data_IF_464635911136
#
_entry.id   IF_464635911136
#
_cell.length_a   1.000
_cell.length_b   1.000
_cell.length_c   1.000
_cell.angle_alpha   90.00
_cell.angle_beta   90.00
_cell.angle_gamma   90.00
#
_symmetry.space_group_name_H-M   'P 1'
#
loop_
_entity.id
_entity.type
_entity.pdbx_description
1 polymer ?
#
# COMPACT_ATOMS: atom_id res chain seq x y z
N UNK A 1 -39.94 -19.53 17.28
CA UNK A 1 -39.64 -18.20 16.49
C UNK A 1 -38.62 -18.81 15.92
N UNK A 2 -38.80 -18.78 14.49
CA UNK A 2 -38.09 -19.37 13.78
C UNK A 2 -37.07 -18.31 13.10
N UNK A 3 -35.88 -18.00 13.83
CA UNK A 3 -34.70 -17.43 13.59
C UNK A 3 -33.80 -18.29 12.44
N UNK A 4 -33.70 -17.37 11.04
CA UNK A 4 -32.96 -17.95 10.19
C UNK A 4 -31.13 -16.80 10.34
N UNK A 5 -30.18 -17.81 10.47
CA UNK A 5 -28.73 -17.20 10.16
C UNK A 5 -28.35 -17.51 8.87
N UNK A 6 -27.85 -16.32 8.23
CA UNK A 6 -27.17 -16.77 6.92
C UNK A 6 -25.26 -16.22 7.44
N UNK A 7 -24.73 -17.40 6.85
CA UNK A 7 -23.30 -17.24 7.23
C UNK A 7 -22.49 -17.27 5.63
N UNK A 8 -21.89 -15.87 4.93
CA UNK A 8 -21.28 -16.31 3.56
C UNK A 8 -19.68 -16.49 3.75
N UNK A 9 -18.99 -17.01 3.22
CA UNK A 9 -17.84 -17.25 2.57
C UNK A 9 -17.23 -16.92 1.48
N UNK A 10 -16.49 -16.42 0.91
CA UNK A 10 -15.82 -16.01 -0.19
C UNK A 10 -14.10 -16.43 -0.04
N UNK A 11 -13.59 -17.15 -1.56
CA UNK A 11 -13.02 -18.14 -1.56
C UNK A 11 -12.09 -16.89 -3.09
N UNK A 12 -10.75 -16.66 -2.09
CA UNK A 12 -9.29 -16.36 -2.88
C UNK A 12 -9.44 -16.83 -4.58
N UNK A 13 -9.47 -18.11 -4.48
CA UNK A 13 -9.18 -18.69 -5.80
C UNK A 13 -10.24 -19.99 -6.00
N UNK A 14 -10.75 -20.25 -7.02
CA UNK A 14 -11.65 -21.34 -7.34
C UNK A 14 -10.56 -22.77 -6.87
N UNK A 15 -12.02 -23.58 -6.02
CA UNK A 15 -11.19 -24.68 -5.48
C UNK A 15 -12.49 -25.80 -5.00
N UNK A 16 -11.98 -27.20 -5.05
CA UNK A 16 -12.89 -27.99 -4.73
C UNK A 16 -12.76 -28.60 -3.44
N UNK A 17 -11.86 -28.52 -2.96
CA UNK A 17 -10.97 -29.16 -1.60
C UNK A 17 -11.60 -28.49 0.12
N UNK A 18 -12.69 -29.33 0.02
CA UNK A 18 -13.74 -29.49 1.09
C UNK A 18 -13.45 -29.38 2.05
N UNK A 19 -12.30 -30.18 2.48
CA UNK A 19 -11.97 -29.65 4.06
C UNK A 19 -11.14 -28.29 4.04
N UNK A 20 -10.62 -27.50 3.29
CA UNK A 20 -10.64 -26.19 3.41
C UNK A 20 -12.25 -25.40 3.31
N UNK A 21 -13.02 -25.72 2.52
CA UNK A 21 -14.15 -24.56 2.60
C UNK A 21 -15.01 -24.76 4.36
N UNK A 22 -14.61 -26.70 4.49
CA UNK A 22 -15.30 -26.62 5.98
C UNK A 22 -14.91 -25.95 7.18
N UNK A 23 -13.14 -25.38 7.01
CA UNK A 23 -12.58 -25.38 7.78
C UNK A 23 -12.84 -23.49 8.00
N UNK A 24 -13.70 -22.98 6.43
CA UNK A 24 -13.88 -21.59 6.71
C UNK A 24 -14.99 -21.17 7.67
N UNK A 25 -16.38 -22.48 6.96
CA UNK A 25 -17.28 -22.38 7.78
C UNK A 25 -17.21 -22.40 8.70
N UNK A 26 -16.59 -23.20 9.47
CA UNK A 26 -16.41 -23.56 11.50
C UNK A 26 -15.95 -22.23 11.59
N UNK A 27 -14.85 -21.24 11.05
CA UNK A 27 -14.59 -20.10 11.87
C UNK A 27 -16.07 -19.38 11.58
N UNK A 28 -16.69 -19.60 10.74
CA UNK A 28 -17.84 -18.47 10.65
C UNK A 28 -19.35 -19.06 11.40
N UNK A 29 -19.30 -20.04 11.92
CA UNK A 29 -20.59 -20.44 13.07
C UNK A 29 -20.19 -20.69 14.19
N UNK A 30 -19.07 -20.53 14.28
CA UNK A 30 -18.27 -20.33 15.89
C UNK A 30 -19.00 -19.70 17.01
N UNK A 31 -19.85 -18.47 16.16
CA UNK A 31 -20.98 -17.46 17.22
C UNK A 31 -22.33 -18.32 16.93
N UNK A 32 -22.88 -19.14 16.49
CA UNK A 32 -23.99 -19.69 16.23
C UNK A 32 -24.36 -20.71 17.01
N UNK A 33 -25.92 -20.23 17.85
CA UNK A 33 -25.57 -20.96 19.33
C UNK A 33 -27.02 -21.57 18.90
N UNK A 34 -26.95 -23.24 18.71
CA UNK A 34 -28.35 -23.92 18.47
C UNK A 34 -29.47 -23.94 19.38
N UNK A 35 -29.41 -23.38 20.09
CA UNK A 35 -30.43 -23.62 21.28
C UNK A 35 -31.28 -25.87 21.26
N UNK A 36 -32.18 -24.51 20.75
CA UNK A 36 -32.88 -26.60 20.96
C UNK A 36 -32.77 -27.25 20.07
N UNK A 37 -31.95 -26.81 18.44
CA UNK A 37 -31.51 -27.53 18.16
C UNK A 37 -31.52 -26.95 16.47
N UNK A 38 -31.05 -27.24 15.10
CA UNK A 38 -31.12 -26.53 13.92
C UNK A 38 -32.35 -27.84 13.17
N UNK A 39 -33.26 -27.01 12.85
CA UNK A 39 -34.13 -27.77 11.92
C UNK A 39 -33.82 -28.24 10.50
N UNK A 40 -33.27 -26.96 9.72
CA UNK A 40 -32.50 -27.05 8.59
C UNK A 40 -31.52 -26.72 7.87
N UNK A 41 -30.75 -26.88 7.11
CA UNK A 41 -29.51 -26.51 6.66
C UNK A 41 -29.36 -26.44 5.51
N UNK A 42 -29.23 -25.03 4.61
CA UNK A 42 -29.38 -24.97 3.22
C UNK A 42 -27.88 -24.53 3.05
N UNK A 43 -26.65 -25.19 1.95
CA UNK A 43 -25.63 -24.71 1.56
C UNK A 43 -25.63 -24.33 0.04
N UNK A 44 -25.56 -22.92 -0.69
CA UNK A 44 -25.71 -22.55 -1.74
C UNK A 44 -24.16 -21.86 -2.02
N UNK A 45 -23.95 -22.22 -3.25
CA UNK A 45 -22.78 -21.29 -4.41
C UNK A 45 -23.79 -20.43 -5.15
N UNK A 46 -23.84 -18.98 -4.34
CA UNK A 46 -24.35 -18.31 -5.67
C UNK A 46 -23.53 -17.80 -6.45
N UNK A 47 -22.02 -18.12 -6.55
CA UNK A 47 -21.57 -17.65 -7.53
C UNK A 47 -20.32 -18.97 -7.57
N UNK A 48 -19.86 -19.27 -8.99
CA UNK A 48 -18.69 -20.41 -9.08
C UNK A 48 -18.16 -19.78 -10.27
N UNK A 49 -16.40 -20.18 -10.26
CA UNK A 49 -15.97 -19.79 -11.56
C UNK A 49 -15.26 -21.32 -12.26
N UNK A 50 -14.42 -21.33 -13.15
CA UNK A 50 -13.85 -22.82 -13.43
C UNK A 50 -12.45 -22.67 -12.88
N UNK A 51 -12.45 -23.85 -12.20
CA UNK A 51 -11.37 -24.92 -11.87
C UNK A 51 -9.79 -25.04 -12.71
N UNK A 52 -9.37 -24.32 -13.07
CA UNK A 52 -8.21 -25.03 -14.54
C UNK A 52 -8.00 -26.06 -13.92
N UNK A 53 -7.16 -27.24 -14.50
CA UNK A 53 -6.53 -28.37 -14.46
C UNK A 53 -5.34 -27.96 -13.53
N UNK A 54 -4.48 -28.17 -12.65
CA UNK A 54 -3.20 -28.17 -12.76
C UNK A 54 -2.82 -29.44 -12.23
N UNK A 55 -1.61 -29.53 -13.36
CA UNK A 55 -0.61 -31.00 -13.40
C UNK A 55 0.25 -31.06 -11.94
N UNK A 56 -0.27 -31.55 -11.27
CA UNK A 56 1.01 -32.09 -10.42
C UNK A 56 1.80 -32.88 -10.36
N UNK A 57 3.33 -32.34 -10.27
CA UNK A 57 4.34 -33.24 -10.70
C UNK A 57 4.26 -34.12 -10.20
N UNK A 58 4.47 -35.49 -10.39
CA UNK A 58 4.83 -36.81 -9.85
C UNK A 58 5.58 -37.06 -8.30
N UNK A 59 6.35 -36.08 -8.64
CA UNK A 59 7.30 -36.00 -7.14
C UNK A 59 6.57 -35.20 -6.55
N UNK A 60 5.44 -34.40 -6.75
CA UNK A 60 4.65 -32.94 -6.37
C UNK A 60 4.41 -33.09 -4.38
N UNK A 61 3.93 -34.75 -4.07
CA UNK A 61 4.17 -35.05 -2.89
C UNK A 61 4.52 -34.01 -1.89
N UNK A 62 6.01 -34.08 -2.19
CA UNK A 62 6.95 -33.41 -1.10
C UNK A 62 6.70 -31.91 -0.99
N UNK A 63 7.02 -31.28 -2.27
CA UNK A 63 6.27 -29.79 -2.18
C UNK A 63 4.84 -29.55 -1.69
N UNK A 64 4.11 -30.64 -1.55
CA UNK A 64 2.24 -30.11 -1.02
C UNK A 64 2.15 -30.08 0.65
N UNK A 65 3.44 -29.83 1.40
CA UNK A 65 3.53 -29.56 2.51
C UNK A 65 3.54 -28.15 3.27
N UNK A 66 2.88 -27.23 2.49
CA UNK A 66 2.62 -26.26 2.70
C UNK A 66 0.91 -25.39 2.00
N UNK A 67 0.32 -24.77 3.26
CA UNK A 67 -0.67 -23.85 2.77
C UNK A 67 -0.52 -23.36 1.36
N UNK A 68 -1.53 -23.14 0.14
CA UNK A 68 -1.41 -22.78 -0.47
C UNK A 68 -1.64 -21.39 -0.29
N UNK A 69 -1.13 -20.05 -0.99
CA UNK A 69 -1.50 -18.87 -1.06
C UNK A 69 -2.46 -18.57 -1.15
N UNK A 70 -3.39 -18.86 -1.74
CA UNK A 70 -5.17 -19.07 -1.78
C UNK A 70 -5.67 -19.24 -0.49
N UNK A 71 -5.46 -20.60 -0.13
CA UNK A 71 -6.22 -20.57 1.20
C UNK A 71 -5.66 -20.45 2.57
N UNK A 72 -4.23 -19.62 2.28
CA UNK A 72 -3.48 -18.50 3.64
C UNK A 72 -4.50 -17.52 3.58
N UNK A 73 -4.60 -16.75 2.16
CA UNK A 73 -5.56 -15.25 1.96
C UNK A 73 -7.20 -15.57 2.48
N UNK A 74 -7.47 -16.87 2.38
CA UNK A 74 -8.93 -17.05 2.68
C UNK A 74 -8.86 -16.93 4.49
N UNK A 75 -7.70 -17.81 4.86
CA UNK A 75 -7.93 -17.75 6.50
C UNK A 75 -7.94 -16.75 7.11
N UNK A 76 -7.07 -15.92 6.48
CA UNK A 76 -6.91 -14.44 7.29
C UNK A 76 -7.96 -13.47 6.70
N UNK A 77 -8.49 -13.84 5.67
CA UNK A 77 -9.67 -12.43 5.32
C UNK A 77 -10.79 -13.11 5.91
N UNK A 78 -11.27 -14.32 6.61
CA UNK A 78 -12.05 -15.07 7.31
C UNK A 78 -12.17 -14.03 8.38
N UNK A 79 -10.66 -14.49 9.35
CA UNK A 79 -10.11 -13.58 10.33
C UNK A 79 -10.35 -12.07 10.65
N UNK A 80 -9.85 -11.52 9.87
CA UNK A 80 -9.51 -10.11 9.86
C UNK A 80 -10.31 -9.50 8.95
N UNK A 81 -11.18 -10.26 8.03
CA UNK A 81 -11.89 -9.24 6.89
C UNK A 81 -11.50 -9.13 5.70
N UNK A 82 -12.83 -9.17 5.19
CA UNK A 82 -12.63 -9.17 3.58
C UNK A 82 -11.44 -7.90 3.21
N UNK A 83 -11.30 -7.24 3.68
CA UNK A 83 -9.86 -6.45 3.57
C UNK A 83 -9.06 -5.78 3.98
N UNK A 84 -8.52 -6.99 4.59
CA UNK A 84 -7.10 -6.58 5.47
C UNK A 84 -6.30 -7.10 4.83
N UNK A 85 -6.48 -7.81 4.20
CA UNK A 85 -5.23 -8.57 2.99
C UNK A 85 -5.37 -7.67 1.99
N UNK A 86 -4.51 -7.42 1.27
CA UNK A 86 -3.93 -6.40 -0.12
C UNK A 86 -2.48 -6.86 -0.60
N UNK A 87 -2.33 -6.70 -1.79
CA UNK A 87 -0.71 -6.85 -2.21
C UNK A 87 -0.17 -5.35 -2.65
N UNK A 88 0.44 -4.54 -2.14
CA UNK A 88 1.34 -3.42 -2.99
C UNK A 88 2.02 -3.97 -4.36
N UNK A 89 1.51 -2.60 -5.49
CA UNK A 89 2.17 -2.96 -6.83
C UNK A 89 2.51 -1.57 -7.32
N UNK A 90 3.47 -1.79 -7.95
CA UNK A 90 4.12 -0.18 -8.53
C UNK A 90 2.72 -0.07 -9.76
N UNK A 91 2.99 1.47 -9.84
CA UNK A 91 2.18 2.17 -10.83
C UNK A 91 2.85 2.89 -11.49
N UNK A 92 2.74 3.15 -12.82
CA UNK A 92 3.35 3.80 -14.08
C UNK A 92 3.12 5.77 -13.83
N UNK A 93 3.25 6.21 -12.64
CA UNK A 93 3.66 7.43 -11.72
C UNK A 93 5.15 7.84 -11.22
N UNK A 94 5.40 9.18 -11.66
CA UNK A 94 6.51 9.68 -11.24
C UNK A 94 6.20 10.03 -9.79
N UNK A 95 5.30 10.70 -9.31
CA UNK A 95 4.91 11.07 -8.47
C UNK A 95 4.68 10.16 -7.38
N UNK A 96 5.32 10.59 -5.86
CA UNK A 96 5.80 9.76 -5.20
C UNK A 96 4.52 9.02 -4.55
N UNK A 97 3.23 9.59 -4.02
CA UNK A 97 2.19 9.27 -3.53
C UNK A 97 1.77 8.26 -4.85
N UNK A 98 1.71 8.34 -5.73
CA UNK A 98 0.87 7.43 -7.11
C UNK A 98 1.70 6.37 -7.48
N UNK A 99 2.84 5.97 -7.17
CA UNK A 99 4.01 5.50 -7.74
C UNK A 99 3.81 3.54 -7.41
N UNK A 100 2.92 3.79 -6.25
CA UNK A 100 2.51 2.64 -5.58
C UNK A 100 0.78 2.44 -5.33
N UNK A 101 -0.10 1.42 -5.40
CA UNK A 101 -1.54 1.25 -5.46
C UNK A 101 -1.56 0.28 -4.43
N UNK A 102 -2.40 -0.59 -4.12
CA UNK A 102 -3.25 -1.63 -3.79
C UNK A 102 -4.33 -2.19 -4.56
N UNK A 103 -3.75 -4.02 -4.37
CA UNK A 103 -4.75 -4.79 -5.28
C UNK A 103 -5.15 -5.84 -4.82
N UNK A 104 -6.30 -6.42 -4.99
CA UNK A 104 -6.33 -7.86 -4.36
C UNK A 104 -5.37 -8.90 -4.54
N UNK A 105 -4.94 -9.47 -2.88
CA UNK A 105 -3.98 -10.23 -3.21
C UNK A 105 -3.59 -10.96 -4.34
N UNK A 106 -4.51 -11.42 -4.95
CA UNK A 106 -4.59 -12.34 -6.20
C UNK A 106 -4.66 -12.04 -7.72
N UNK A 107 -4.51 -10.64 -7.89
CA UNK A 107 -5.18 -10.03 -9.15
C UNK A 107 -4.09 -9.69 -9.86
N UNK A 108 -3.64 -10.24 -11.09
CA UNK A 108 -2.76 -10.11 -11.95
C UNK A 108 -1.68 -8.95 -12.25
N UNK A 109 -0.69 -9.10 -11.69
CA UNK A 109 0.20 -7.79 -11.53
C UNK A 109 0.65 -7.49 -13.51
N UNK A 110 0.17 -5.85 -13.72
CA UNK A 110 0.51 -6.02 -15.62
C UNK A 110 2.27 -5.80 -15.20
N UNK A 111 3.02 -6.67 -16.22
CA UNK A 111 3.92 -6.27 -16.59
C UNK A 111 4.52 -4.59 -16.45
N UNK A 112 5.48 -4.70 -15.63
CA UNK A 112 5.97 -3.24 -15.46
C UNK A 112 7.01 -3.20 -16.60
N UNK A 113 7.03 -2.52 -17.47
CA UNK A 113 7.63 -2.47 -18.85
C UNK A 113 8.87 -1.50 -18.56
N UNK A 114 9.06 -0.98 -17.57
CA UNK A 114 10.44 0.51 -17.17
C UNK A 114 10.26 0.16 -15.39
N UNK A 115 11.31 -0.32 -15.16
CA UNK A 115 11.85 -0.19 -13.59
C UNK A 115 12.75 1.34 -13.99
N UNK A 116 11.55 2.44 -13.71
CA UNK A 116 12.68 3.69 -13.17
C UNK A 116 13.74 3.41 -13.07
N UNK A 117 14.30 4.01 -13.42
CA UNK A 117 15.88 3.79 -12.86
C UNK A 117 16.29 5.22 -12.29
N UNK A 118 17.10 5.01 -10.87
CA UNK A 118 17.33 5.97 -10.07
C UNK A 118 16.64 7.03 -9.66
N UNK A 119 16.14 6.45 -8.34
CA UNK A 119 15.45 7.52 -7.19
C UNK A 119 15.96 7.23 -6.26
N UNK A 120 17.03 7.39 -5.23
CA UNK A 120 16.93 6.45 -3.48
C UNK A 120 15.91 7.48 -3.22
N UNK A 121 14.56 6.91 -3.15
CA UNK A 121 13.70 7.27 -2.01
C UNK A 121 13.36 6.54 -1.10
N UNK A 122 13.13 7.19 0.04
CA UNK A 122 12.64 6.60 1.69
C UNK A 122 11.90 5.48 1.56
N UNK A 123 11.92 4.53 1.97
CA UNK A 123 11.21 3.15 2.30
C UNK A 123 9.56 3.83 2.69
N UNK A 124 9.94 4.56 3.44
CA UNK A 124 8.62 5.01 4.32
C UNK A 124 8.14 6.09 3.81
N UNK A 125 7.53 6.49 3.29
CA UNK A 125 6.39 8.29 2.71
C UNK A 125 5.38 8.21 4.09
N UNK A 126 5.13 9.25 4.28
CA UNK A 126 4.31 9.60 5.16
C UNK A 126 2.58 9.47 4.12
N UNK A 127 1.88 9.27 5.26
CA UNK A 127 0.44 9.51 4.26
C UNK A 127 -0.18 10.56 3.72
N UNK A 128 0.69 11.49 4.41
CA UNK A 128 0.26 13.46 3.71
C UNK A 128 2.13 14.01 4.14
N UNK A 129 2.08 14.54 3.45
CA UNK A 129 3.38 15.67 3.39
C UNK A 129 2.91 16.62 4.58
N UNK A 130 4.13 16.52 5.92
CA UNK A 130 3.72 17.43 6.77
C UNK A 130 4.47 18.61 6.36
N UNK A 131 3.81 19.74 6.86
CA UNK A 131 4.87 21.04 6.69
C UNK A 131 5.67 21.25 7.81
N UNK A 132 7.08 21.45 7.15
CA UNK A 132 7.92 21.74 7.66
C UNK A 132 8.57 23.83 8.08
N UNK A 133 9.15 24.32 8.90
CA UNK A 133 9.50 25.74 8.87
C UNK A 133 11.04 25.56 8.38
N UNK A 134 11.24 26.15 7.71
CA UNK A 134 12.50 26.48 7.04
C UNK A 134 13.32 27.51 7.93
N UNK A 135 13.95 27.56 8.85
CA UNK A 135 14.54 28.61 9.63
C UNK A 135 15.71 29.81 8.86
N UNK A 136 16.42 28.97 8.22
CA UNK A 136 17.71 29.24 7.81
C UNK A 136 17.75 28.15 6.61
N UNK A 137 17.84 29.56 5.48
CA UNK A 137 18.29 29.03 4.21
C UNK A 137 19.83 29.06 3.63
N UNK A 138 20.34 28.25 3.06
CA UNK A 138 21.88 28.74 2.21
C UNK A 138 21.49 29.06 1.27
N UNK A 139 22.77 30.71 1.05
CA UNK A 139 22.67 31.26 -0.39
C UNK A 139 22.45 30.34 -1.57
N UNK A 140 22.07 29.15 -1.75
CA UNK A 140 21.65 28.15 -2.70
C UNK A 140 20.47 27.63 -2.85
N UNK A 141 19.53 28.25 -1.64
CA UNK A 141 17.89 28.16 -1.30
C UNK A 141 18.35 26.85 -0.90
N UNK A 142 18.77 25.51 0.07
CA UNK A 142 18.48 24.46 0.87
C UNK A 142 18.15 25.09 2.16
N UNK A 143 17.34 24.02 2.90
CA UNK A 143 17.78 24.58 4.69
C UNK A 143 18.59 23.83 5.51
N UNK A 144 19.25 24.84 5.73
CA UNK A 144 20.45 24.45 7.38
C UNK A 144 19.88 24.52 8.60
N UNK A 145 18.51 24.68 8.65
CA UNK A 145 18.06 24.46 9.83
C UNK A 145 16.32 24.05 9.63
N UNK A 146 15.77 23.45 10.03
CA UNK A 146 14.05 23.43 10.22
C UNK A 146 13.26 22.78 11.06
N UNK A 147 12.23 23.55 11.62
CA UNK A 147 11.62 22.77 12.58
C UNK A 147 10.49 21.70 12.08
N UNK A 148 10.55 20.82 12.56
CA UNK A 148 9.50 19.64 12.47
C UNK A 148 9.02 18.60 13.80
N UNK A 149 7.20 18.89 13.84
CA UNK A 149 6.69 18.58 14.97
C UNK A 149 7.15 18.37 16.04
N UNK A 150 7.74 20.45 16.48
CA UNK A 150 8.58 20.71 17.14
C UNK A 150 9.51 21.19 17.52
N UNK A 151 10.50 19.96 17.10
CA UNK A 151 11.88 19.90 17.12
C UNK A 151 12.44 20.46 15.99
N UNK A 152 13.64 21.05 16.53
CA UNK A 152 14.84 21.90 15.58
C UNK A 152 15.88 21.10 14.89
N UNK A 153 16.05 20.96 13.74
CA UNK A 153 16.90 19.83 12.94
C UNK A 153 17.81 20.57 12.37
N UNK A 154 19.15 20.80 12.58
CA UNK A 154 20.47 21.05 12.11
C UNK A 154 20.67 20.04 10.95
N UNK A 155 20.79 20.86 9.96
CA UNK A 155 21.11 19.97 8.23
C UNK A 155 22.27 19.76 8.10
N UNK A 156 23.47 19.13 8.33
CA UNK A 156 24.90 18.39 8.24
C UNK A 156 25.22 18.30 6.84
N UNK A 157 24.08 17.62 6.07
CA UNK A 157 23.79 17.11 4.25
C UNK A 157 23.15 17.55 3.59
N UNK A 158 23.33 17.91 2.10
CA UNK A 158 21.96 17.40 1.66
C UNK A 158 22.34 17.18 -0.03
N UNK A 159 21.27 16.13 -0.33
CA UNK A 159 21.12 15.71 -1.55
C UNK A 159 19.92 16.32 -2.30
N UNK A 160 20.81 16.86 -3.90
CA UNK A 160 18.86 17.27 -4.87
C UNK A 160 19.53 18.30 -5.83
N UNK A 161 18.84 18.94 -5.85
CA UNK A 161 17.15 18.17 -6.21
C UNK A 161 16.69 17.14 -6.93
N UNK A 162 16.12 16.60 -6.67
CA UNK A 162 15.20 15.75 -7.51
C UNK A 162 13.57 16.53 -7.88
N UNK A 163 14.26 16.61 -9.46
CA UNK A 163 12.57 18.11 -9.39
C UNK A 163 11.58 16.97 -10.37
N UNK A 164 10.27 17.07 -9.99
CA UNK A 164 9.08 16.54 -10.12
C UNK A 164 7.95 17.41 -10.53
N UNK A 165 7.52 17.28 -11.95
CA UNK A 165 6.51 18.06 -12.75
C UNK A 165 5.21 17.48 -12.09
N UNK A 166 4.30 17.94 -12.14
CA UNK A 166 3.30 17.30 -11.93
C UNK A 166 2.82 16.69 -13.03
N UNK A 167 1.97 16.00 -12.92
CA UNK A 167 1.61 15.00 -14.53
C UNK A 167 0.01 15.62 -14.58
N UNK A 168 0.76 16.68 -16.06
CA UNK A 168 0.11 17.28 -16.64
C UNK A 168 -1.38 16.97 -17.13
N UNK A 169 -1.53 15.59 -17.25
CA UNK A 169 -3.08 14.82 -18.07
C UNK A 169 -3.63 14.49 -16.62
N UNK A 170 -3.18 15.24 -15.51
CA UNK A 170 -4.43 14.55 -14.33
C UNK A 170 -4.41 15.63 -13.40
N UNK A 171 -3.35 16.62 -13.04
CA UNK A 171 -3.16 17.81 -12.68
C UNK A 171 -4.17 19.39 -13.38
N UNK A 172 -4.48 20.18 -12.47
CA UNK A 172 -4.82 21.71 -13.06
C UNK A 172 -3.56 22.19 -13.68
N UNK A 173 -3.37 22.97 -14.53
CA UNK A 173 -2.19 23.92 -15.09
C UNK A 173 -1.69 24.57 -13.99
N UNK A 174 -2.29 24.80 -12.89
CA UNK A 174 -1.19 25.90 -11.59
C UNK A 174 -0.68 24.42 -10.66
N UNK A 175 -0.71 23.45 -10.86
CA UNK A 175 0.10 22.54 -9.91
C UNK A 175 1.20 22.93 -10.30
N UNK A 176 2.27 22.94 -8.93
CA UNK A 176 3.33 23.48 -8.78
C UNK A 176 4.32 22.41 -8.53
N UNK A 177 5.47 22.35 -9.50
CA UNK A 177 6.53 21.24 -9.38
C UNK A 177 6.91 21.13 -8.04
N UNK A 178 7.94 20.03 -7.33
CA UNK A 178 8.61 19.86 -6.42
C UNK A 178 9.35 19.62 -6.55
N UNK A 179 10.93 20.54 -5.81
CA UNK A 179 12.14 20.00 -6.07
C UNK A 179 12.42 19.36 -4.22
N UNK A 180 12.40 17.83 -4.40
CA UNK A 180 13.12 17.04 -3.38
C UNK A 180 14.15 17.02 -2.95
N UNK A 181 15.02 16.72 -1.50
CA UNK A 181 15.98 16.92 -1.31
C UNK A 181 16.29 15.90 -0.40
N UNK A 182 17.45 15.20 0.01
CA UNK A 182 17.55 14.07 0.60
C UNK A 182 18.62 14.89 1.59
N UNK A 183 18.45 15.21 2.99
CA UNK A 183 18.98 16.04 4.43
C UNK A 183 19.28 14.72 4.83
N UNK A 184 20.80 14.97 5.47
CA UNK A 184 20.70 14.17 7.25
C UNK A 184 21.10 15.13 8.07
N UNK A 185 20.80 15.02 9.33
CA UNK A 185 20.75 15.72 10.18
C UNK A 185 22.09 15.71 11.30
N UNK A 186 22.01 16.61 12.42
CA UNK A 186 23.14 16.31 13.37
C UNK A 186 23.15 14.83 13.59
N UNK A 187 22.28 13.97 13.93
CA UNK A 187 21.84 12.94 14.66
C UNK A 187 21.67 12.06 14.00
N UNK A 188 22.34 11.88 12.70
CA UNK A 188 22.26 10.66 11.15
C UNK A 188 20.88 10.36 10.72
N UNK A 189 19.84 11.72 11.15
CA UNK A 189 18.76 10.96 10.71
C UNK A 189 18.72 11.58 9.62
N UNK A 190 18.04 10.73 8.53
CA UNK A 190 17.48 11.25 7.38
C UNK A 190 16.18 11.15 6.56
N UNK A 191 16.08 12.61 6.06
CA UNK A 191 14.50 12.64 5.92
C UNK A 191 14.50 13.38 4.01
N UNK A 192 13.42 12.89 3.34
CA UNK A 192 13.43 12.94 2.34
C UNK A 192 12.18 14.31 2.35
N UNK A 193 12.42 15.65 2.20
CA UNK A 193 11.58 16.70 2.18
C UNK A 193 11.91 17.21 0.63
N UNK A 194 10.79 18.16 0.07
CA UNK A 194 10.63 19.17 -0.94
C UNK A 194 10.37 20.36 -0.77
N UNK A 195 10.71 21.46 -1.66
CA UNK A 195 10.08 22.45 -2.06
C UNK A 195 9.25 22.75 -2.81
N UNK A 196 8.05 23.42 -2.79
CA UNK A 196 6.52 23.30 -3.63
C UNK A 196 6.61 24.42 -4.76
N UNK A 197 6.90 24.10 -5.70
CA UNK A 197 7.30 25.62 -6.86
C UNK A 197 8.07 26.17 -6.46
N UNK A 198 8.77 27.38 -7.78
CA UNK A 198 9.38 28.12 -7.91
C UNK A 198 9.20 29.67 -7.38
N UNK A 199 10.30 30.07 -6.70
CA UNK A 199 10.02 31.98 -6.63
C UNK A 199 9.63 32.66 -7.95
N UNK A 200 8.78 33.41 -8.99
CA UNK A 200 8.25 34.01 -9.99
C UNK A 200 7.74 32.88 -10.95
N UNK A 201 7.57 31.84 -10.71
CA UNK A 201 7.04 30.77 -11.92
C UNK A 201 5.10 31.29 -12.46
N UNK A 202 5.10 32.11 -11.42
CA UNK A 202 3.72 32.29 -11.74
C UNK A 202 2.65 31.72 -11.24
N UNK A 203 2.93 30.70 -10.22
CA UNK A 203 1.81 29.64 -10.29
C UNK A 203 1.34 29.45 -8.84
N UNK A 204 2.14 30.55 -7.86
CA UNK A 204 1.56 30.39 -6.71
C UNK A 204 2.22 31.92 -5.99
N UNK A 205 2.19 31.67 -4.58
CA UNK A 205 3.32 32.64 -3.47
C UNK A 205 4.71 31.74 -3.93
N UNK A 206 4.73 32.11 -2.34
CA UNK A 206 5.97 31.97 -1.75
C UNK A 206 6.28 30.41 -1.73
N UNK A 207 7.32 29.96 -1.94
CA UNK A 207 7.79 27.86 -1.91
C UNK A 207 7.28 27.71 -0.86
N UNK A 208 6.57 26.29 -0.43
CA UNK A 208 6.48 25.84 0.97
C UNK A 208 7.25 25.11 0.54
N UNK A 209 7.39 23.89 1.84
CA UNK A 209 8.38 23.40 2.73
C UNK A 209 7.31 22.11 3.03
N UNK A 210 8.01 20.89 3.14
CA UNK A 210 7.44 19.70 3.49
C UNK A 210 8.32 18.64 3.91
N UNK A 211 7.68 17.64 4.97
CA UNK A 211 8.61 16.59 4.88
C UNK A 211 7.83 15.31 3.87
N UNK A 212 8.29 14.52 3.10
CA UNK A 212 7.52 13.39 2.58
C UNK A 212 7.75 12.17 3.02
N UNK A 213 9.23 11.84 3.56
CA UNK A 213 9.03 10.66 4.29
C UNK A 213 10.71 10.45 5.00
N UNK A 214 11.03 9.13 5.38
CA UNK A 214 12.05 8.82 6.08
C UNK A 214 13.18 7.76 5.92
N UNK A 215 14.26 7.84 5.61
CA UNK A 215 15.22 6.77 5.40
C UNK A 215 15.73 6.28 6.82
N UNK A 216 15.86 5.09 6.19
CA UNK A 216 16.12 4.01 7.62
C UNK A 216 17.47 4.12 7.93
#
# INVERSE_FOLDING_TARGET
>A
DGEVLQRRIELAAATREAGHIIRLFAARLDDVEAGFGIEAVQMRASWSEPLSLSQADLDAAAEQHGTSLAACIDRLSIRLGPRAVSRPVARASHIPERAQGWQRPLDQVAPVQNLLAFHARPLKLLDRPEPIAVLYASPDGFPQRFRWRGQVREVLRVEGPERIAPEWWRERSTARLRDYYRIEDAAGRRYWIYRQGIAGDGRGGVPEWFLQGLFA
#
